data_IF_367829789660
#
_entry.id   IF_367829789660
#
_cell.length_a   1.000
_cell.length_b   1.000
_cell.length_c   1.000
_cell.angle_alpha   90.00
_cell.angle_beta   90.00
_cell.angle_gamma   90.00
#
_symmetry.space_group_name_H-M   'P 1'
#
loop_
_entity.id
_entity.type
_entity.pdbx_description
1 polymer ?
#
# COMPACT_ATOMS: atom_id res chain seq x y z
N UNK A 1 38.78 20.05 -26.25
CA UNK A 1 38.09 19.78 -24.95
C UNK A 1 36.78 20.28 -25.22
N UNK A 2 36.60 21.69 -25.50
CA UNK A 2 35.47 22.74 -25.39
C UNK A 2 34.22 21.95 -26.19
N UNK A 3 34.88 21.62 -27.31
CA UNK A 3 33.87 20.56 -28.56
C UNK A 3 33.09 19.33 -27.68
N UNK A 4 34.03 18.67 -26.79
CA UNK A 4 33.48 17.50 -26.48
C UNK A 4 32.59 17.68 -25.46
N UNK A 5 32.80 18.88 -24.16
CA UNK A 5 31.34 19.40 -23.76
C UNK A 5 30.40 19.55 -23.82
N UNK A 6 30.36 20.53 -25.12
CA UNK A 6 29.72 20.92 -26.07
C UNK A 6 28.54 19.27 -26.78
N UNK A 7 29.19 18.56 -27.02
CA UNK A 7 28.19 17.63 -27.93
C UNK A 7 27.80 16.67 -26.28
N UNK A 8 28.06 16.31 -25.23
CA UNK A 8 27.98 15.89 -24.10
C UNK A 8 27.04 16.64 -23.85
N UNK A 9 26.73 17.99 -23.79
CA UNK A 9 25.65 18.58 -23.32
C UNK A 9 24.16 18.77 -24.22
N UNK A 10 24.63 18.27 -25.42
CA UNK A 10 23.37 18.09 -26.63
C UNK A 10 22.90 16.61 -26.12
N UNK A 11 23.51 16.29 -25.67
CA UNK A 11 23.26 14.33 -26.35
C UNK A 11 22.31 14.30 -24.48
N UNK A 12 22.38 15.82 -23.35
CA UNK A 12 21.71 15.40 -22.43
C UNK A 12 20.11 15.35 -22.99
N UNK A 13 20.21 16.72 -24.19
CA UNK A 13 18.52 16.87 -24.27
C UNK A 13 17.81 16.28 -25.29
N UNK A 14 18.42 15.43 -25.90
CA UNK A 14 18.05 14.34 -27.27
C UNK A 14 17.02 12.92 -25.98
N UNK A 15 16.93 12.94 -24.97
CA UNK A 15 16.40 11.93 -24.17
C UNK A 15 15.05 12.55 -23.42
N UNK A 16 13.71 13.24 -24.42
CA UNK A 16 12.29 12.64 -24.17
C UNK A 16 11.92 11.23 -24.74
N UNK A 17 10.83 10.69 -23.67
CA UNK A 17 10.26 9.75 -24.05
C UNK A 17 10.63 8.36 -23.96
N UNK A 18 10.44 7.73 -22.49
CA UNK A 18 10.24 6.29 -22.41
C UNK A 18 10.13 6.30 -21.41
N UNK A 19 9.68 6.96 -20.22
CA UNK A 19 8.69 7.02 -19.25
C UNK A 19 7.22 6.79 -19.64
N UNK A 20 6.93 6.04 -20.53
CA UNK A 20 5.75 5.27 -20.59
C UNK A 20 5.25 5.27 -18.67
N UNK A 21 4.14 6.27 -18.56
CA UNK A 21 3.52 6.08 -16.99
C UNK A 21 2.95 4.94 -17.43
N UNK A 22 3.41 3.85 -16.72
CA UNK A 22 2.27 2.60 -17.35
C UNK A 22 0.85 3.24 -16.64
N UNK A 23 -0.28 3.21 -17.29
CA UNK A 23 -1.48 3.19 -16.92
C UNK A 23 -1.55 2.70 -15.98
N UNK A 24 -1.64 2.92 -14.83
CA UNK A 24 -2.17 1.80 -13.68
C UNK A 24 -3.56 1.16 -14.74
N UNK A 25 -3.57 -0.16 -14.82
CA UNK A 25 -4.67 -0.71 -15.05
C UNK A 25 -5.56 -0.74 -13.36
N UNK A 26 -7.25 -0.29 -14.05
CA UNK A 26 -7.64 -0.06 -12.56
C UNK A 26 -7.25 -1.74 -12.21
N UNK A 27 -7.45 -2.50 -10.93
CA UNK A 27 -7.30 -3.69 -10.71
C UNK A 27 -8.73 -4.23 -11.48
N UNK A 28 -8.31 -5.28 -12.17
CA UNK A 28 -9.11 -6.27 -12.44
C UNK A 28 -9.27 -7.08 -11.35
N UNK A 29 -10.44 -6.50 -10.41
CA UNK A 29 -11.15 -7.03 -9.23
C UNK A 29 -11.66 -9.05 -9.39
N UNK A 30 -10.93 -9.46 -10.22
CA UNK A 30 -10.82 -10.55 -10.18
C UNK A 30 -11.28 -11.71 -8.84
N UNK A 31 -10.79 -11.10 -7.44
CA UNK A 31 -11.15 -11.79 -6.37
C UNK A 31 -12.11 -11.24 -5.56
N UNK A 32 -13.38 -11.76 -5.92
CA UNK A 32 -14.55 -11.52 -5.13
C UNK A 32 -14.78 -12.51 -4.33
N UNK A 33 -14.69 -12.03 -2.74
CA UNK A 33 -14.64 -13.31 -1.77
C UNK A 33 -16.59 -12.78 -1.15
N UNK A 34 -16.93 -14.15 -0.83
CA UNK A 34 -17.83 -14.36 0.01
C UNK A 34 -17.66 -14.22 1.30
N UNK A 35 -18.19 -13.78 2.26
CA UNK A 35 -18.42 -13.69 4.09
C UNK A 35 -19.18 -15.00 4.26
N UNK A 36 -18.65 -16.22 4.46
CA UNK A 36 -19.39 -16.96 4.87
C UNK A 36 -20.45 -16.66 6.63
N UNK A 37 -19.33 -15.97 7.36
CA UNK A 37 -19.31 -15.86 9.12
C UNK A 37 -18.51 -15.11 9.14
N UNK A 38 -18.79 -14.09 9.77
CA UNK A 38 -18.46 -12.85 10.39
C UNK A 38 -18.79 -12.89 12.01
N UNK A 39 -17.65 -12.43 13.32
CA UNK A 39 -18.11 -12.10 14.08
C UNK A 39 -17.77 -10.71 14.09
N UNK A 40 -18.61 -9.63 15.65
CA UNK A 40 -18.42 -8.75 15.97
C UNK A 40 -16.89 -8.23 16.06
N UNK A 41 -16.32 -7.28 15.52
CA UNK A 41 -15.05 -6.43 15.49
C UNK A 41 -15.41 -4.80 16.72
N UNK A 42 -14.11 -4.51 16.83
CA UNK A 42 -14.26 -3.23 16.93
C UNK A 42 -13.24 -2.46 15.58
N UNK A 43 -13.48 -1.09 15.50
CA UNK A 43 -12.99 -0.15 14.49
C UNK A 43 -11.74 -1.04 13.78
N UNK A 44 -11.12 -0.62 12.67
CA UNK A 44 -9.78 -0.86 12.28
C UNK A 44 -8.63 -0.02 12.83
N UNK A 45 -7.71 -0.53 13.70
CA UNK A 45 -6.41 -0.04 14.41
C UNK A 45 -5.37 0.49 12.97
N UNK A 46 -4.49 1.56 13.46
CA UNK A 46 -3.42 1.92 12.55
C UNK A 46 -1.89 1.83 13.28
N UNK A 47 -1.12 1.07 12.87
CA UNK A 47 0.10 0.86 14.15
C UNK A 47 1.44 2.03 13.00
N UNK A 48 0.60 2.43 12.59
CA UNK A 48 1.78 3.32 11.76
C UNK A 48 3.02 2.47 11.52
N UNK A 49 4.45 3.29 11.05
CA UNK A 49 5.63 2.85 10.99
C UNK A 49 6.39 2.53 12.64
N UNK A 50 5.47 1.20 12.99
CA UNK A 50 6.14 0.84 14.30
C UNK A 50 6.00 -0.90 13.96
N UNK A 51 6.86 -1.67 15.46
CA UNK A 51 6.97 -2.80 14.99
C UNK A 51 5.95 -3.35 16.40
N UNK A 52 4.72 -2.62 16.51
CA UNK A 52 3.73 -3.06 17.40
C UNK A 52 2.16 -3.55 17.15
N UNK A 53 2.54 -4.90 16.07
CA UNK A 53 1.28 -5.24 15.56
C UNK A 53 0.32 -6.32 16.83
N UNK A 54 1.92 -7.17 17.61
CA UNK A 54 1.93 -7.65 18.29
C UNK A 54 0.68 -6.79 19.54
N UNK A 55 1.03 -5.88 20.01
CA UNK A 55 0.11 -5.51 20.78
C UNK A 55 -1.00 -4.89 20.20
N UNK A 56 -1.25 -4.24 19.03
CA UNK A 56 -2.73 -4.10 18.15
C UNK A 56 -3.12 -5.46 18.16
N UNK A 57 -2.80 -6.35 17.86
CA UNK A 57 -3.76 -7.81 17.15
C UNK A 57 -4.07 -8.34 18.91
N UNK A 58 -3.12 -8.72 19.57
CA UNK A 58 -3.71 -8.44 21.57
C UNK A 58 -4.56 -8.51 21.67
N UNK A 59 -4.77 -6.81 21.47
CA UNK A 59 -5.73 -6.07 21.83
C UNK A 59 -7.17 -5.65 21.07
N UNK A 60 -7.14 -6.09 19.94
CA UNK A 60 -8.38 -6.32 19.16
C UNK A 60 -8.57 -7.69 19.18
N UNK A 61 -8.25 -8.76 19.96
CA UNK A 61 -8.74 -10.20 20.16
C UNK A 61 -9.21 -10.02 21.79
N UNK A 62 -8.64 -8.83 22.21
CA UNK A 62 -9.33 -8.94 23.67
C UNK A 62 -10.84 -7.98 24.03
N UNK A 63 -10.68 -7.05 23.04
CA UNK A 63 -12.04 -5.70 23.02
C UNK A 63 -13.39 -6.82 21.91
N UNK A 64 -12.87 -8.20 21.17
CA UNK A 64 -13.61 -8.96 20.46
C UNK A 64 -14.06 -9.72 21.66
N UNK A 65 -13.10 -10.00 22.58
CA UNK A 65 -13.96 -11.39 23.53
C UNK A 65 -14.45 -10.28 24.50
N UNK A 66 -14.66 -8.87 24.68
CA UNK A 66 -15.46 -8.61 25.63
C UNK A 66 -16.88 -8.27 24.58
N UNK A 67 -16.58 -8.18 24.14
CA UNK A 67 -17.91 -7.77 22.46
C UNK A 67 -18.74 -9.49 22.77
N UNK A 68 -18.79 -10.27 22.96
CA UNK A 68 -18.67 -11.44 22.68
C UNK A 68 -19.48 -12.23 24.28
N UNK A 69 -18.85 -11.52 25.55
CA UNK A 69 -19.41 -12.02 26.67
C UNK A 69 -20.26 -11.15 27.33
N UNK A 70 -20.40 -9.65 26.24
CA UNK A 70 -21.17 -8.51 26.85
C UNK A 70 -21.86 -8.16 25.58
N UNK A 71 -23.11 -8.29 24.42
CA UNK A 71 -23.56 -8.42 23.06
C UNK A 71 -24.21 -6.69 23.71
#
# INVERSE_FOLDING_TARGET
MKKLIVFAAVAMLVLPVAAKSKKKEAPKDSLIFTTVVENPVTSIKNQNSSGTCWAYSSLAFLESEVIKKHP
#
